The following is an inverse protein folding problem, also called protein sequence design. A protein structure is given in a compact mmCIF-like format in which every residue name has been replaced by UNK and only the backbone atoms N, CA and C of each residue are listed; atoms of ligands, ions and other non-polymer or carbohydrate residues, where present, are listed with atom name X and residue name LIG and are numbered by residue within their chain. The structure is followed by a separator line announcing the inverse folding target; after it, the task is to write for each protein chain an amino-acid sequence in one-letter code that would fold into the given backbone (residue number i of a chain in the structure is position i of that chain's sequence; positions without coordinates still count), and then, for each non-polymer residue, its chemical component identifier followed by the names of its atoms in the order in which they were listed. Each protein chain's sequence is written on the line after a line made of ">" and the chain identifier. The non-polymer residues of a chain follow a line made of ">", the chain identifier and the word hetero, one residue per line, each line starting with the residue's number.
data_IF_852420288872
#
_entry.id   IF_852420288872
#
_cell.length_a   1.000
_cell.length_b   1.000
_cell.length_c   1.000
_cell.angle_alpha   90.00
_cell.angle_beta   90.00
_cell.angle_gamma   90.00
#
_symmetry.space_group_name_H-M   'P 1'
#
loop_
_entity.id
_entity.type
_entity.pdbx_description
1 polymer ?
#
# COMPACT_ATOMS: atom_id res chain seq x y z
N UNK A 1 -16.55 -9.55 6.18
CA UNK A 1 -17.67 -9.94 5.53
C UNK A 1 -18.75 -9.64 5.97
N UNK A 2 -18.94 -10.74 6.99
CA UNK A 2 -20.49 -11.17 7.96
C UNK A 2 -20.66 -9.82 8.50
N UNK A 3 -19.64 -8.94 9.03
CA UNK A 3 -19.87 -7.33 9.63
C UNK A 3 -20.69 -6.38 8.60
N UNK A 4 -20.36 -7.18 7.70
CA UNK A 4 -20.81 -5.75 6.42
C UNK A 4 -22.08 -6.44 6.26
N UNK A 5 -22.55 -7.63 6.02
CA UNK A 5 -24.03 -7.95 5.59
C UNK A 5 -25.08 -6.98 6.93
N UNK A 6 -24.95 -6.48 7.68
CA UNK A 6 -25.16 -6.03 9.00
C UNK A 6 -25.20 -4.76 8.52
N UNK A 7 -24.61 -3.82 7.88
CA UNK A 7 -24.86 -2.21 7.48
C UNK A 7 -26.50 -1.82 6.90
N UNK A 8 -26.88 -0.90 6.66
CA UNK A 8 -28.34 -0.05 6.59
C UNK A 8 -27.67 0.03 5.01
N UNK A 9 -26.51 -0.13 4.89
CA UNK A 9 -25.67 -0.13 3.25
C UNK A 9 -24.26 -0.43 3.21
N UNK A 10 -24.15 -1.99 2.72
CA UNK A 10 -23.76 -3.23 2.69
C UNK A 10 -22.04 -1.94 1.78
N UNK A 11 -21.23 -1.98 2.32
CA UNK A 11 -20.14 -1.32 1.48
C UNK A 11 -19.64 -2.29 0.14
N UNK A 12 -19.30 -1.82 -1.15
CA UNK A 12 -18.33 -3.17 -1.66
C UNK A 12 -17.59 -4.24 -1.02
N UNK A 13 -17.54 -4.89 -1.88
CA UNK A 13 -16.14 -5.80 -1.83
C UNK A 13 -14.82 -5.17 -1.56
N UNK A 14 -14.46 -4.00 -2.29
CA UNK A 14 -13.04 -3.39 -2.82
C UNK A 14 -13.50 -2.41 -1.17
N UNK A 15 -14.21 -1.46 -0.81
CA UNK A 15 -14.10 -0.99 0.59
C UNK A 15 -14.04 -1.34 1.68
N UNK A 16 -14.50 -3.01 1.48
CA UNK A 16 -14.38 -4.21 2.69
C UNK A 16 -12.84 -4.35 2.63
N UNK A 17 -11.70 -4.92 1.57
CA UNK A 17 -10.73 -4.99 1.43
C UNK A 17 -10.02 -4.14 1.72
N UNK A 18 -9.91 -2.70 1.34
CA UNK A 18 -9.57 -1.13 1.95
C UNK A 18 -9.03 -1.40 3.02
N UNK A 19 -10.78 -1.44 3.79
CA UNK A 19 -10.96 -1.43 5.30
C UNK A 19 -10.29 -1.89 5.87
N UNK A 20 -10.07 -3.24 5.33
CA UNK A 20 -9.43 -4.69 6.33
C UNK A 20 -8.00 -4.19 6.21
N UNK A 21 -7.23 -3.85 4.82
CA UNK A 21 -6.43 -3.74 4.87
C UNK A 21 -5.44 -2.40 5.87
N UNK A 22 -6.77 -1.43 5.60
CA UNK A 22 -5.68 0.17 6.46
C UNK A 22 -6.03 -0.47 8.19
N UNK A 23 -6.81 -1.44 8.51
CA UNK A 23 -7.16 -1.78 10.01
C UNK A 23 -5.99 -3.30 10.04
N UNK A 24 -5.47 -3.94 9.23
CA UNK A 24 -4.37 -4.57 9.21
C UNK A 24 -3.18 -3.51 9.33
N UNK A 25 -2.89 -2.57 9.01
CA UNK A 25 -1.63 -2.16 9.03
C UNK A 25 -1.46 -1.23 10.44
N UNK A 26 -2.55 -0.75 10.75
CA UNK A 26 -2.81 0.12 11.74
C UNK A 26 -2.76 -0.99 13.48
N UNK A 27 -3.03 -2.05 13.45
CA UNK A 27 -2.82 -3.07 14.27
C UNK A 27 -1.39 -3.53 14.27
N UNK A 28 -0.97 -4.20 13.62
CA UNK A 28 0.28 -4.64 13.61
C UNK A 28 1.47 -2.88 13.54
N UNK A 29 1.05 -2.07 13.22
CA UNK A 29 1.96 -0.81 14.12
C UNK A 29 1.90 -0.45 15.33
N UNK A 30 0.63 -0.58 16.10
CA UNK A 30 0.25 -0.73 17.42
C UNK A 30 1.10 -2.06 18.16
N UNK A 31 1.06 -3.09 17.86
CA UNK A 31 1.73 -4.54 18.17
C UNK A 31 3.17 -4.53 18.32
N UNK A 32 3.46 -3.54 17.23
CA UNK A 32 5.01 -3.15 16.94
C UNK A 32 4.97 -2.43 18.28
N UNK A 33 5.12 -1.37 18.30
CA UNK A 33 4.83 -0.39 19.45
C UNK A 33 4.92 -1.10 20.98
N UNK A 34 3.80 -2.15 20.89
CA UNK A 34 3.78 -3.08 22.03
C UNK A 34 4.25 -4.07 22.47
N UNK A 35 5.57 -4.30 21.51
CA UNK A 35 6.50 -4.80 21.51
C UNK A 35 8.30 -4.24 22.00
N UNK A 36 7.98 -3.13 22.34
CA UNK A 36 9.03 -2.27 22.68
C UNK A 36 9.71 -1.71 21.50
N UNK A 37 9.54 -1.82 19.77
CA UNK A 37 10.26 -0.98 18.73
C UNK A 37 9.76 0.32 19.24
N UNK A 38 10.79 1.25 18.88
CA UNK A 38 11.03 2.96 18.50
C UNK A 38 9.69 3.15 17.87
N UNK A 39 9.26 4.18 17.70
CA UNK A 39 8.24 4.56 16.47
C UNK A 39 9.12 5.29 15.17
N UNK A 40 10.67 5.74 15.55
CA UNK A 40 11.33 5.87 14.65
C UNK A 40 11.71 4.69 14.04
N UNK A 41 12.11 3.32 14.24
CA UNK A 41 11.82 2.33 14.00
C UNK A 41 11.07 1.23 12.74
N UNK A 42 9.93 2.03 12.68
CA UNK A 42 9.00 1.07 12.15
C UNK A 42 8.20 1.88 10.60
N UNK A 43 7.90 1.79 9.64
CA UNK A 43 7.77 1.86 8.33
C UNK A 43 6.65 1.55 7.52
N UNK A 44 5.95 1.91 7.34
CA UNK A 44 4.35 1.37 6.87
C UNK A 44 4.61 1.21 5.74
N UNK A 45 4.13 0.36 5.08
CA UNK A 45 3.42 0.44 3.58
C UNK A 45 2.32 -0.32 3.42
N UNK A 46 1.83 -0.01 2.51
CA UNK A 46 0.13 -0.92 2.24
C UNK A 46 0.50 -0.98 0.58
N UNK A 47 0.55 -2.11 0.48
CA UNK A 47 1.04 -2.54 -0.96
C UNK A 47 -0.61 -2.85 -1.59
N UNK A 48 -0.73 -2.72 -2.75
CA UNK A 48 -2.19 -2.24 -3.60
C UNK A 48 -2.01 -2.47 -5.17
N UNK A 49 -2.84 -2.60 -6.20
CA UNK A 49 -2.82 -2.75 -7.40
C UNK A 49 -3.50 -1.81 -7.56
N UNK A 50 -4.83 -1.14 -6.87
CA UNK A 50 -5.29 -0.23 -7.50
C UNK A 50 -5.13 1.25 -7.52
N UNK A 51 -5.39 2.47 -8.27
CA UNK A 51 -5.22 3.72 -7.75
C UNK A 51 -5.92 4.39 -6.62
N UNK A 52 -7.09 4.16 -6.93
CA UNK A 52 -8.44 5.13 -5.80
C UNK A 52 -8.14 3.97 -4.50
N UNK A 53 -8.04 2.93 -4.54
CA UNK A 53 -7.66 2.06 -3.31
C UNK A 53 -6.32 2.70 -2.68
N UNK A 54 -5.37 3.24 -3.28
CA UNK A 54 -3.86 3.13 -3.03
C UNK A 54 -4.59 4.53 -2.07
N UNK A 55 -4.54 5.85 -2.72
CA UNK A 55 -5.21 7.06 -1.98
C UNK A 55 -5.55 6.99 -1.12
N UNK A 56 -7.11 6.04 -1.34
CA UNK A 56 -7.44 6.11 0.15
C UNK A 56 -6.99 5.52 1.23
N UNK A 57 -6.40 4.84 1.18
CA UNK A 57 -5.43 3.61 2.57
C UNK A 57 -4.74 4.43 2.70
N UNK A 58 -3.60 5.19 2.09
CA UNK A 58 -2.75 5.97 2.98
C UNK A 58 -3.03 7.08 3.37
N UNK A 59 -4.45 7.47 2.75
CA UNK A 59 -4.39 8.65 3.10
C UNK A 59 -5.56 8.80 4.83
N UNK A 60 -6.26 7.26 5.27
CA UNK A 60 -6.38 7.06 6.42
C UNK A 60 -4.93 6.98 7.25
N UNK A 61 -4.54 6.00 6.31
CA UNK A 61 -3.74 5.71 7.57
C UNK A 61 -2.18 6.47 8.27
N UNK A 62 -2.34 7.26 7.56
CA UNK A 62 -1.31 9.36 7.76
C UNK A 62 -2.20 9.75 8.65
N UNK A 63 -4.13 9.78 8.51
CA UNK A 63 -4.56 10.48 9.67
C UNK A 63 -4.20 9.36 10.82
N UNK A 64 -4.71 8.54 10.98
CA UNK A 64 -4.34 7.43 12.22
C UNK A 64 -2.83 7.34 12.99
N UNK A 65 -2.00 7.05 11.92
CA UNK A 65 -0.35 7.04 12.47
C UNK A 65 0.52 7.53 11.93
N UNK A 66 2.07 8.48 12.43
CA UNK A 66 3.31 9.33 12.62
C UNK A 66 3.89 8.17 11.75
N UNK A 67 3.82 7.12 11.40
CA UNK A 67 5.10 6.50 11.06
C UNK A 67 5.37 7.21 9.51
N UNK A 68 6.58 6.60 8.99
CA UNK A 68 7.41 7.49 7.61
C UNK A 68 6.29 5.81 7.16
N UNK A 69 5.92 6.47 6.09
CA UNK A 69 4.82 5.47 5.00
C UNK A 69 5.85 5.47 3.82
N UNK A 70 6.49 4.05 3.49
CA UNK A 70 7.03 3.81 2.22
C UNK A 70 5.92 3.39 1.03
N UNK A 71 5.77 4.41 0.20
CA UNK A 71 4.77 4.41 -1.24
C UNK A 71 5.54 3.28 -2.16
N UNK A 72 4.50 2.40 -2.74
CA UNK A 72 4.90 1.74 -3.78
C UNK A 72 3.33 1.16 -4.41
N UNK A 73 3.30 1.35 -5.58
CA UNK A 73 2.08 0.80 -6.56
C UNK A 73 3.19 -0.46 -7.15
N UNK A 74 2.34 -2.00 -6.35
CA UNK A 74 2.62 -3.07 -7.28
C UNK A 74 1.64 -3.38 -8.60
N UNK A 75 2.20 -3.69 -9.06
CA UNK A 75 1.91 -4.30 -10.52
C UNK A 75 0.56 -3.65 -11.15
N UNK A 76 0.90 -2.57 -12.20
CA UNK A 76 -0.10 -1.43 -12.54
C UNK A 76 -0.23 -1.45 -13.92
N UNK A 77 0.33 -3.00 -14.30
CA UNK A 77 0.58 -3.22 -15.53
C UNK A 77 1.94 -3.19 -15.88
N UNK A 78 2.05 -3.71 -17.20
CA UNK A 78 3.08 -3.75 -18.21
C UNK A 78 3.29 -2.06 -19.42
N UNK A 79 4.42 -1.68 -19.24
CA UNK A 79 4.36 -0.17 -20.15
C UNK A 79 4.01 0.89 -19.81
N UNK A 80 3.31 1.75 -20.69
CA UNK A 80 3.77 3.11 -20.68
C UNK A 80 1.97 2.93 -19.29
N UNK A 81 1.27 2.55 -19.37
CA UNK A 81 0.31 2.43 -18.71
C UNK A 81 0.47 2.09 -17.13
N UNK A 82 1.31 1.49 -16.72
CA UNK A 82 1.95 1.57 -15.57
C UNK A 82 2.34 2.71 -14.77
N UNK A 83 3.54 3.46 -16.05
CA UNK A 83 4.19 4.62 -15.47
C UNK A 83 2.88 6.08 -15.00
N UNK A 84 1.99 5.74 -16.00
CA UNK A 84 0.92 6.83 -15.75
C UNK A 84 0.16 6.68 -14.60
N UNK A 85 -0.37 5.62 -14.55
CA UNK A 85 -0.79 5.16 -13.40
C UNK A 85 -0.20 5.55 -12.10
N UNK A 86 1.21 4.74 -12.12
CA UNK A 86 1.93 4.94 -10.74
C UNK A 86 2.23 6.51 -10.83
N UNK A 87 2.59 7.54 -11.73
CA UNK A 87 2.61 8.70 -11.48
C UNK A 87 1.17 9.34 -10.65
N UNK A 88 0.52 9.17 -11.78
CA UNK A 88 -1.18 9.43 -11.40
C UNK A 88 -1.02 9.37 -9.69
N UNK A 89 -0.94 8.19 -9.17
CA UNK A 89 -1.09 7.94 -7.74
C UNK A 89 -0.45 8.41 -6.55
N UNK A 90 1.01 8.57 -7.55
CA UNK A 90 2.06 9.40 -6.35
C UNK A 90 1.95 10.82 -6.35
N UNK A 91 1.40 11.11 -7.13
CA UNK A 91 1.47 12.84 -7.65
C UNK A 91 0.15 13.25 -6.38
N UNK A 92 -0.79 12.74 -6.69
CA UNK A 92 -1.80 12.77 -5.40
C UNK A 92 -1.39 12.86 -3.87
N UNK A 93 -0.79 12.06 -3.67
CA UNK A 93 -0.54 11.80 -2.33
C UNK A 93 1.04 12.12 -1.81
N UNK A 94 1.89 12.66 -2.71
CA UNK A 94 2.65 13.78 -2.36
C UNK A 94 2.28 15.39 -2.21
N UNK A 95 1.21 15.35 -3.60
CA UNK A 95 0.76 17.10 -3.14
C UNK A 95 0.18 17.29 -1.92
N UNK A 96 -0.29 15.81 -0.94
CA UNK A 96 -1.27 16.41 0.45
C UNK A 96 -0.02 16.02 1.26
N UNK A 97 1.30 15.74 1.23
CA UNK A 97 2.74 15.90 2.11
C UNK A 97 2.81 14.58 2.33
N UNK A 98 1.43 13.34 1.92
CA UNK A 98 1.78 11.83 2.35
C UNK A 98 2.51 10.78 1.42
N UNK A 99 3.39 10.41 2.10
CA UNK A 99 4.50 9.59 1.95
C UNK A 99 6.21 10.45 1.82
N UNK A 100 7.00 9.22 2.92
CA UNK A 100 8.46 9.96 3.13
C UNK A 100 9.64 8.93 2.01
N UNK A 101 8.76 7.86 1.22
CA UNK A 101 10.06 7.12 0.72
C UNK A 101 9.29 6.68 -0.63
N UNK A 102 9.99 6.43 -1.62
CA UNK A 102 9.15 5.65 -2.96
C UNK A 102 9.80 4.67 -3.67
N UNK A 103 9.19 4.04 -4.13
CA UNK A 103 9.25 2.40 -4.88
C UNK A 103 8.78 2.43 -5.85
N UNK A 104 8.82 2.78 -7.16
CA UNK A 104 8.32 1.83 -8.34
C UNK A 104 8.67 1.13 -8.54
N UNK A 105 7.80 -0.15 -8.65
CA UNK A 105 8.20 -1.79 -9.59
C UNK A 105 7.61 -1.61 -10.53
N UNK A 106 8.73 -1.26 -11.56
CA UNK A 106 7.90 -1.30 -13.51
C UNK A 106 9.00 -2.65 -13.81
N UNK A 107 7.93 -2.99 -14.37
CA UNK A 107 8.74 -4.14 -15.70
C UNK A 107 8.95 -3.78 -16.37
N UNK A 108 10.28 -3.51 -16.98
CA UNK A 108 10.73 -2.79 -18.28
C UNK A 108 10.11 -3.85 -19.51
N UNK A 109 9.79 -2.87 -20.33
CA UNK A 109 9.58 -3.67 -21.68
C UNK A 109 10.98 -4.02 -22.39
N UNK A 110 11.31 -5.11 -22.70
CA UNK A 110 12.26 -4.88 -23.73
C UNK A 110 12.95 -6.45 -23.74
N UNK A 111 12.79 -7.18 -25.10
CA UNK A 111 13.89 -8.55 -25.58
C UNK A 111 14.08 -9.39 -24.96
N UNK A 112 14.63 -9.42 -23.48
CA UNK A 112 14.90 -10.12 -23.12
C UNK A 112 14.19 -11.14 -21.92
N UNK A 113 12.58 -10.79 -22.07
CA UNK A 113 11.81 -11.53 -21.50
C UNK A 113 12.12 -12.68 -21.66
N UNK A 114 12.93 -13.49 -21.46
CA UNK A 114 12.92 -15.66 -21.42
C UNK A 114 13.77 -15.87 -19.79
N UNK A 115 14.32 -14.68 -19.24
CA UNK A 115 14.27 -14.98 -17.92
C UNK A 115 13.21 -15.16 -16.69
N UNK A 116 12.88 -16.81 -16.41
CA UNK A 116 11.93 -16.94 -15.57
C UNK A 116 11.77 -16.36 -14.38
N UNK A 117 11.46 -15.04 -14.26
CA UNK A 117 11.88 -14.49 -13.25
C UNK A 117 10.76 -15.33 -11.69
N UNK A 118 11.15 -15.67 -10.55
CA UNK A 118 10.43 -16.41 -9.64
C UNK A 118 10.19 -15.20 -9.04
N UNK A 119 8.28 -15.72 -8.87
CA UNK A 119 7.51 -14.84 -8.01
C UNK A 119 7.79 -14.34 -6.85
N UNK A 120 8.29 -13.29 -6.77
CA UNK A 120 8.79 -12.61 -5.02
C UNK A 120 7.41 -12.40 -4.95
N UNK A 121 6.66 -13.36 -4.15
CA UNK A 121 5.28 -12.79 -3.42
C UNK A 121 5.07 -11.81 -2.18
N UNK A 122 5.19 -10.54 -2.88
CA UNK A 122 5.10 -8.98 -2.19
C UNK A 122 4.17 -9.43 -1.10
N UNK A 123 4.43 -10.17 -0.07
CA UNK A 123 3.22 -10.49 1.21
C UNK A 123 2.53 -8.63 1.36
N UNK A 124 1.60 -8.62 0.95
CA UNK A 124 0.79 -7.34 0.77
C UNK A 124 1.06 -6.49 2.52
N UNK A 125 2.37 -6.75 3.11
CA UNK A 125 2.65 -5.99 4.14
C UNK A 125 3.65 -6.44 4.43
N UNK A 126 4.86 -5.55 4.94
CA UNK A 126 6.30 -5.16 5.47
C UNK A 126 6.19 -4.11 6.21
N UNK A 127 6.75 -4.47 7.52
CA UNK A 127 7.66 -3.46 8.40
C UNK A 127 8.92 -3.97 8.01
N UNK A 128 9.78 -2.81 7.61
CA UNK A 128 11.32 -2.59 7.74
C UNK A 128 11.75 -1.97 9.29
N UNK A 129 11.85 -2.95 10.08
CA UNK A 129 12.74 -2.31 11.41
C UNK A 129 14.21 -2.72 11.14
N UNK A 130 15.12 -1.68 11.32
CA UNK A 130 16.60 -1.61 10.90
C UNK A 130 16.75 -1.91 12.87
#
# INVERSE_FOLDING_TARGET
>A
MDENIKLKIPKSAEEIESDALITSALLSYEKALDLGLGKDKIIISCKVSRLNQMVNCYREISKNCSAPLHLGLTEAGMGMKSIVATTAALSILLEQGIGDTIRSSLTPEGWFSKVKRSKTLSRNFTIFGY
#
